data_IF_790404800697
#
_entry.id   IF_790404800697
#
_cell.length_a   1.000
_cell.length_b   1.000
_cell.length_c   1.000
_cell.angle_alpha   90.00
_cell.angle_beta   90.00
_cell.angle_gamma   90.00
#
_symmetry.space_group_name_H-M   'P 1'
#
loop_
_entity.id
_entity.type
_entity.pdbx_description
1 polymer ?
#
# COMPACT_ATOMS: atom_id res chain seq x y z
N UNK A 1 31.51 -39.13 6.00
CA UNK A 1 30.24 -39.17 6.89
C UNK A 1 30.19 -37.74 7.12
N UNK A 2 28.82 -37.32 6.97
CA UNK A 2 27.96 -36.02 6.44
C UNK A 2 28.15 -35.10 7.56
N UNK A 3 28.78 -33.94 7.15
CA UNK A 3 28.88 -32.64 7.51
C UNK A 3 27.25 -31.92 7.35
N UNK A 4 26.49 -32.57 8.07
CA UNK A 4 25.31 -31.49 8.30
C UNK A 4 25.15 -30.32 8.69
N UNK A 5 25.69 -29.29 7.10
CA UNK A 5 25.77 -28.10 7.31
C UNK A 5 24.33 -27.56 7.32
N UNK A 6 23.77 -27.32 8.29
CA UNK A 6 22.85 -26.70 9.24
C UNK A 6 23.17 -25.27 8.54
N UNK A 7 23.40 -24.54 7.19
CA UNK A 7 22.76 -23.22 7.09
C UNK A 7 21.49 -23.02 8.05
N UNK A 8 22.43 -22.49 9.52
CA UNK A 8 21.13 -21.38 10.25
C UNK A 8 20.78 -20.67 9.20
N UNK A 9 19.43 -20.39 8.45
CA UNK A 9 19.48 -19.42 7.81
C UNK A 9 18.78 -18.09 8.57
N UNK A 10 20.15 -17.47 8.30
CA UNK A 10 19.77 -15.85 8.79
C UNK A 10 18.74 -15.44 8.37
N UNK A 11 17.47 -15.34 8.62
CA UNK A 11 16.44 -14.56 7.96
C UNK A 11 16.90 -13.35 7.88
N UNK A 12 16.71 -12.62 6.51
CA UNK A 12 17.10 -11.52 6.09
C UNK A 12 15.63 -10.52 6.64
N UNK A 13 16.46 -9.61 7.40
CA UNK A 13 14.95 -8.40 7.96
C UNK A 13 14.24 -7.93 6.55
N UNK A 14 14.78 -7.91 5.74
CA UNK A 14 13.65 -7.49 4.17
C UNK A 14 12.76 -8.55 4.04
N UNK A 15 12.81 -10.27 3.98
CA UNK A 15 11.91 -11.11 3.75
C UNK A 15 10.51 -10.87 4.54
N UNK A 16 10.13 -10.62 4.97
CA UNK A 16 8.85 -10.44 5.89
C UNK A 16 8.40 -9.54 4.81
N UNK A 17 8.41 -8.18 4.95
CA UNK A 17 7.70 -7.47 4.16
C UNK A 17 7.80 -7.95 2.04
N UNK A 18 8.90 -8.45 2.07
CA UNK A 18 8.82 -9.05 0.59
C UNK A 18 7.80 -9.83 0.48
N UNK A 19 7.80 -11.29 0.86
CA UNK A 19 6.66 -11.85 0.94
C UNK A 19 4.92 -11.51 1.16
N UNK A 20 5.26 -10.34 2.12
CA UNK A 20 3.67 -9.69 2.36
C UNK A 20 3.30 -9.20 1.36
N UNK A 21 4.37 -7.88 0.98
CA UNK A 21 3.88 -7.45 -0.07
C UNK A 21 3.47 -8.28 -1.70
N UNK A 22 4.53 -9.15 -2.14
CA UNK A 22 3.59 -9.99 -3.22
C UNK A 22 2.18 -10.63 -2.94
N UNK A 23 2.28 -10.59 -1.72
CA UNK A 23 0.85 -11.55 -1.01
C UNK A 23 -0.70 -10.28 -1.59
N UNK A 24 -0.07 -9.26 -0.88
CA UNK A 24 -1.23 -8.26 -1.41
C UNK A 24 -1.59 -7.99 -2.22
N UNK A 25 -0.34 -7.73 -3.21
CA UNK A 25 -0.45 -7.27 -4.45
C UNK A 25 -0.60 -8.16 -5.74
N UNK A 26 -1.04 -9.70 -5.31
CA UNK A 26 -1.36 -10.50 -6.52
C UNK A 26 -2.66 -10.78 -6.01
N UNK A 27 -3.35 -10.49 -4.56
CA UNK A 27 -4.69 -10.49 -4.18
C UNK A 27 -5.55 -9.11 -4.59
N UNK A 28 -4.44 -8.23 -4.28
CA UNK A 28 -5.02 -6.66 -5.28
C UNK A 28 -5.66 -6.79 -6.97
N UNK A 29 -4.29 -7.60 -7.58
CA UNK A 29 -4.35 -8.33 -9.18
C UNK A 29 -6.08 -8.77 -9.30
N UNK A 30 -6.23 -10.22 -8.47
CA UNK A 30 -6.88 -10.79 -8.40
C UNK A 30 -8.35 -10.38 -7.81
N UNK A 31 -7.92 -9.16 -7.14
CA UNK A 31 -9.45 -8.71 -6.71
C UNK A 31 -9.72 -7.61 -7.89
N UNK A 32 -9.33 -6.90 -8.17
CA UNK A 32 -9.41 -5.94 -9.37
C UNK A 32 -9.77 -6.57 -10.60
N UNK A 33 -8.98 -7.44 -10.95
CA UNK A 33 -9.88 -8.34 -12.42
C UNK A 33 -11.09 -9.35 -11.73
N UNK A 34 -11.80 -9.59 -10.64
CA UNK A 34 -13.03 -10.38 -9.76
C UNK A 34 -14.05 -8.78 -10.28
N UNK A 35 -13.44 -7.68 -9.45
CA UNK A 35 -14.50 -6.48 -9.31
C UNK A 35 -15.14 -5.93 -10.36
N UNK A 36 -13.83 -5.58 -11.04
CA UNK A 36 -13.65 -4.40 -12.37
C UNK A 36 -13.57 -5.19 -13.71
N UNK A 37 -12.56 -5.94 -13.87
CA UNK A 37 -12.19 -6.35 -15.54
C UNK A 37 -13.15 -7.14 -15.87
N UNK A 38 -13.66 -8.34 -15.28
CA UNK A 38 -14.36 -9.33 -15.79
C UNK A 38 -16.20 -8.98 -15.78
N UNK A 39 -16.41 -7.80 -14.70
CA UNK A 39 -17.67 -7.57 -15.00
C UNK A 39 -18.00 -6.43 -15.87
N UNK A 40 -16.87 -5.31 -16.18
CA UNK A 40 -17.01 -4.31 -17.62
C UNK A 40 -17.04 -5.25 -18.86
N UNK A 41 -15.99 -6.02 -19.05
CA UNK A 41 -15.86 -6.64 -19.67
C UNK A 41 -16.96 -7.09 -20.09
N UNK A 42 -17.76 -8.03 -19.85
CA UNK A 42 -18.83 -8.84 -19.72
C UNK A 42 -20.24 -7.51 -20.28
N UNK A 43 -19.99 -6.23 -19.08
CA UNK A 43 -21.05 -5.39 -19.85
C UNK A 43 -20.36 -4.84 -21.26
N UNK A 44 -19.29 -5.21 -21.62
CA UNK A 44 -18.78 -4.29 -23.15
C UNK A 44 -18.91 -5.78 -24.15
N UNK A 45 -19.15 -6.57 -24.00
CA UNK A 45 -19.69 -7.95 -24.80
C UNK A 45 -21.23 -7.44 -24.78
N UNK A 46 -21.88 -7.16 -24.18
CA UNK A 46 -23.52 -6.95 -24.57
C UNK A 46 -23.79 -5.68 -25.54
N UNK A 47 -24.67 -6.10 -26.83
CA UNK A 47 -24.71 -5.59 -27.37
C UNK A 47 -25.99 -4.31 -27.42
N UNK A 48 -25.97 -4.28 -26.07
CA UNK A 48 -26.94 -2.80 -25.93
C UNK A 48 -26.15 -1.60 -25.34
N UNK A 49 -24.77 -1.86 -24.91
CA UNK A 49 -24.05 -1.47 -24.17
C UNK A 49 -23.38 -0.12 -25.01
N UNK A 50 -23.23 0.90 -24.49
CA UNK A 50 -22.33 2.48 -24.79
C UNK A 50 -21.04 1.26 -24.68
N UNK A 51 -20.28 1.10 -25.73
CA UNK A 51 -19.40 0.31 -25.84
C UNK A 51 -17.86 1.58 -25.48
N UNK A 52 -17.90 2.45 -25.68
CA UNK A 52 -17.14 3.38 -25.56
C UNK A 52 -17.15 3.93 -24.19
N UNK A 53 -18.24 3.74 -23.44
CA UNK A 53 -18.03 4.16 -22.11
C UNK A 53 -17.62 3.29 -20.99
N UNK A 54 -17.88 2.07 -21.57
CA UNK A 54 -17.53 0.98 -21.04
C UNK A 54 -16.30 0.49 -21.20
N UNK A 55 -15.43 0.69 -22.25
CA UNK A 55 -14.09 0.36 -22.54
C UNK A 55 -13.38 1.42 -21.82
N UNK A 56 -13.92 2.43 -21.62
CA UNK A 56 -13.00 4.10 -20.77
C UNK A 56 -12.97 3.73 -19.14
N UNK A 57 -14.33 3.18 -18.82
CA UNK A 57 -14.36 2.52 -17.64
C UNK A 57 -13.78 1.63 -16.95
N UNK A 58 -13.65 0.85 -17.96
CA UNK A 58 -12.98 -0.81 -17.94
C UNK A 58 -11.33 -0.14 -17.81
N UNK A 59 -10.47 0.18 -18.51
CA UNK A 59 -9.54 0.88 -18.26
C UNK A 59 -9.21 1.54 -17.71
N UNK A 60 -9.75 2.92 -17.16
CA UNK A 60 -9.34 3.78 -16.39
C UNK A 60 -9.44 3.24 -14.82
N UNK A 61 -10.54 2.83 -14.22
CA UNK A 61 -10.59 1.63 -13.27
C UNK A 61 -9.71 0.60 -13.20
N UNK A 62 -9.48 -0.22 -14.21
CA UNK A 62 -8.47 -1.34 -13.85
C UNK A 62 -7.13 -0.95 -13.67
N UNK A 63 -6.52 0.20 -14.58
CA UNK A 63 -4.83 0.75 -14.60
C UNK A 63 -5.10 1.80 -13.51
N UNK A 64 -5.71 2.56 -13.32
CA UNK A 64 -5.71 3.26 -12.25
C UNK A 64 -5.84 2.17 -10.80
N UNK A 65 -6.31 1.31 -10.37
CA UNK A 65 -6.24 0.38 -9.61
C UNK A 65 -4.54 -0.19 -9.48
N UNK A 66 -4.27 -0.46 -10.39
CA UNK A 66 -3.26 -0.98 -10.48
C UNK A 66 -1.93 -0.59 -10.44
N UNK A 67 -1.72 0.34 -11.18
CA UNK A 67 -0.87 0.99 -12.07
C UNK A 67 0.15 2.10 -10.67
N UNK A 68 -0.16 2.33 -10.06
CA UNK A 68 0.33 3.13 -9.34
C UNK A 68 1.54 1.94 -8.17
N UNK A 69 0.70 0.87 -8.25
CA UNK A 69 1.45 -0.04 -7.04
C UNK A 69 2.52 -0.28 -7.72
N UNK A 70 2.56 -0.70 -9.04
CA UNK A 70 2.78 -1.87 -9.94
C UNK A 70 4.34 -1.02 -10.37
N UNK A 71 4.10 0.28 -10.74
CA UNK A 71 5.01 1.36 -11.48
C UNK A 71 5.78 1.61 -10.20
N UNK A 72 5.94 1.97 -8.90
CA UNK A 72 6.20 2.20 -7.39
C UNK A 72 7.32 1.15 -7.44
N UNK A 73 6.62 -0.02 -7.62
CA UNK A 73 7.44 -1.30 -7.29
C UNK A 73 8.74 -1.37 -8.05
N UNK A 74 7.76 -1.12 -9.86
CA UNK A 74 9.45 -1.95 -10.88
C UNK A 74 10.66 -0.60 -10.36
N UNK A 75 10.39 0.80 -9.99
CA UNK A 75 10.91 2.16 -9.97
C UNK A 75 11.99 1.58 -8.86
N UNK A 76 11.40 0.86 -7.75
CA UNK A 76 11.89 0.61 -6.89
C UNK A 76 13.33 -0.20 -6.69
N UNK A 77 12.49 -1.17 -7.17
CA UNK A 77 13.17 -2.64 -7.68
C UNK A 77 14.74 -2.27 -8.45
N UNK A 78 14.58 -1.11 -9.12
CA UNK A 78 16.08 -0.48 -9.62
C UNK A 78 16.58 0.64 -9.64
N UNK A 79 16.12 1.21 -7.87
CA UNK A 79 16.67 1.98 -7.55
C UNK A 79 17.88 1.77 -6.67
N UNK A 80 18.23 0.37 -6.61
CA UNK A 80 19.45 0.00 -5.08
C UNK A 80 20.53 -0.44 -6.06
N UNK A 81 21.91 0.00 -6.03
CA UNK A 81 23.07 -1.04 -6.52
C UNK A 81 23.32 -1.91 -5.38
N UNK A 82 22.42 -2.90 -5.05
CA UNK A 82 22.84 -4.29 -5.18
C UNK A 82 23.06 -5.11 -5.77
N UNK A 83 23.80 -6.14 -5.05
CA UNK A 83 23.89 -8.23 -5.34
C UNK A 83 22.46 -8.88 -4.79
N UNK A 84 21.90 -8.68 -4.04
CA UNK A 84 21.29 -9.22 -3.26
C UNK A 84 20.37 -8.95 -4.08
N UNK A 85 19.13 -10.16 -4.61
CA UNK A 85 17.79 -10.25 -4.80
C UNK A 85 16.85 -9.65 -4.29
N UNK A 86 16.85 -9.97 -2.98
CA UNK A 86 15.83 -9.84 -1.94
C UNK A 86 15.89 -8.46 -1.57
N UNK A 87 17.18 -7.73 -1.64
CA UNK A 87 17.32 -6.37 -1.26
C UNK A 87 16.64 -4.87 -1.87
N UNK A 88 16.97 -6.08 -4.22
CA UNK A 88 15.98 -4.74 -4.77
C UNK A 88 14.64 -5.08 -4.27
N UNK A 89 14.11 -6.48 -4.26
CA UNK A 89 12.38 -6.55 -4.53
C UNK A 89 11.89 -5.79 -3.17
N UNK A 90 12.98 -5.94 -1.95
CA UNK A 90 12.24 -4.78 -0.51
C UNK A 90 12.01 -3.70 -0.85
N UNK A 91 12.94 -3.41 -1.42
CA UNK A 91 13.10 -1.67 -2.11
C UNK A 91 11.77 -1.61 -3.38
N UNK A 92 11.69 -2.41 -3.82
CA UNK A 92 10.47 -1.98 -5.05
C UNK A 92 9.33 -2.35 -3.54
N UNK A 93 9.39 -2.93 -2.87
CA UNK A 93 7.67 -3.06 -2.00
C UNK A 93 7.98 -1.86 -1.22
N UNK A 94 9.29 -0.76 -0.76
CA UNK A 94 9.39 0.37 -0.31
C UNK A 94 8.52 1.48 -1.05
N UNK A 95 8.90 1.04 -2.59
CA UNK A 95 8.31 2.27 -3.41
C UNK A 95 6.90 1.82 -3.74
N UNK A 96 6.52 0.81 -3.70
CA UNK A 96 4.96 -0.02 -3.87
C UNK A 96 4.12 0.56 -2.69
N UNK A 97 4.25 0.71 -1.44
CA UNK A 97 3.90 0.88 -0.47
C UNK A 97 4.08 2.56 -0.39
N UNK A 98 4.54 3.57 -0.47
CA UNK A 98 5.29 4.71 -0.81
C UNK A 98 4.14 5.09 -2.08
N UNK A 99 3.85 4.22 -3.20
CA UNK A 99 2.85 4.67 -4.65
C UNK A 99 1.80 5.21 -3.70
N UNK A 100 0.95 3.58 -3.28
CA UNK A 100 -0.40 3.78 -2.69
C UNK A 100 -0.50 5.08 -1.63
N UNK A 101 0.49 5.26 -0.86
CA UNK A 101 0.47 6.30 -0.20
C UNK A 101 -0.04 8.01 -1.19
N UNK A 102 0.84 8.56 -1.93
CA UNK A 102 1.04 9.44 -3.07
C UNK A 102 -0.09 9.31 -3.75
N UNK A 103 -0.70 8.32 -4.68
CA UNK A 103 -1.98 7.87 -4.68
C UNK A 103 -3.09 8.46 -4.45
N UNK A 104 -3.70 7.88 -3.27
CA UNK A 104 -4.91 8.19 -2.37
C UNK A 104 -4.62 10.13 -2.05
N UNK A 105 -3.47 10.42 -1.59
CA UNK A 105 -2.93 11.85 -1.55
C UNK A 105 -3.69 12.23 -2.67
N UNK A 106 -2.69 11.99 -3.80
CA UNK A 106 -3.65 13.05 -5.02
C UNK A 106 -5.27 12.57 -5.61
N UNK A 107 -5.50 11.16 -5.20
CA UNK A 107 -6.87 11.52 -5.50
C UNK A 107 -7.58 12.28 -4.64
N UNK A 108 -7.11 12.24 -3.46
CA UNK A 108 -8.00 13.43 -2.20
C UNK A 108 -8.16 14.93 -2.63
N UNK A 109 -7.21 15.60 -3.12
CA UNK A 109 -6.82 16.84 -3.58
C UNK A 109 -7.40 17.03 -5.23
N UNK A 110 -7.60 16.12 -6.01
CA UNK A 110 -8.37 16.16 -6.97
C UNK A 110 -9.58 16.55 -6.80
N UNK A 111 -10.30 17.83 -7.00
CA UNK A 111 -11.70 19.09 -7.58
C UNK A 111 -12.44 18.83 -8.68
N UNK A 112 -13.13 18.04 -8.55
CA UNK A 112 -13.89 18.33 -10.00
C UNK A 112 -15.17 18.69 -10.02
N UNK A 113 -15.63 20.34 -10.28
CA UNK A 113 -17.00 20.82 -9.97
C UNK A 113 -18.06 19.84 -10.64
N UNK A 114 -19.08 20.02 -9.79
CA UNK A 114 -20.36 18.85 -10.23
C UNK A 114 -20.86 19.07 -11.56
N UNK A 115 -20.95 19.90 -11.73
CA UNK A 115 -21.22 20.69 -13.02
C UNK A 115 -20.49 20.16 -14.23
N UNK A 116 -19.24 19.42 -14.34
CA UNK A 116 -18.46 19.02 -15.46
C UNK A 116 -18.39 17.52 -15.47
N UNK A 117 -18.75 17.15 -14.38
CA UNK A 117 -18.81 15.80 -14.25
C UNK A 117 -19.99 14.92 -15.00
N UNK A 118 -21.33 15.32 -15.38
CA UNK A 118 -22.26 14.71 -16.36
C UNK A 118 -21.61 14.98 -17.81
N UNK A 119 -21.16 16.13 -18.04
CA UNK A 119 -21.66 16.49 -19.51
C UNK A 119 -20.02 15.40 -19.96
N UNK A 120 -18.63 15.46 -19.11
CA UNK A 120 -17.22 15.08 -18.94
C UNK A 120 -17.35 13.93 -18.26
N UNK A 121 -18.12 12.85 -18.30
CA UNK A 121 -17.80 11.73 -17.44
C UNK A 121 -16.79 10.92 -17.71
N UNK A 122 -16.43 10.74 -18.87
CA UNK A 122 -15.36 10.04 -19.51
C UNK A 122 -14.00 10.53 -18.99
N UNK A 123 -14.04 11.72 -19.30
CA UNK A 123 -12.77 12.69 -18.95
C UNK A 123 -12.61 12.39 -17.07
N UNK A 124 -13.64 12.57 -16.57
CA UNK A 124 -13.76 12.59 -15.39
C UNK A 124 -13.03 11.54 -14.57
N UNK A 125 -14.03 9.99 -15.09
CA UNK A 125 -13.07 9.06 -14.87
C UNK A 125 -11.25 8.53 -14.95
N UNK A 126 -11.02 9.51 -16.48
CA UNK A 126 -9.53 9.18 -16.68
C UNK A 126 -9.02 9.92 -15.73
N UNK A 127 -9.32 11.29 -15.57
CA UNK A 127 -8.94 11.95 -14.26
C UNK A 127 -8.54 11.80 -13.15
N UNK A 128 -9.76 11.11 -12.58
CA UNK A 128 -9.87 10.48 -10.87
C UNK A 128 -9.03 9.63 -10.53
N UNK A 129 -8.83 8.30 -12.17
CA UNK A 129 -8.17 7.27 -11.72
C UNK A 129 -6.61 6.75 -12.60
N UNK A 130 -6.31 7.57 -13.44
CA UNK A 130 -5.20 8.55 -14.26
C UNK A 130 -4.38 8.77 -14.10
N UNK A 131 -5.02 10.07 -13.42
CA UNK A 131 -3.53 11.48 -13.05
C UNK A 131 -3.10 11.32 -12.21
N UNK A 132 -3.75 10.58 -10.69
CA UNK A 132 -2.79 9.99 -9.50
C UNK A 132 -0.97 9.38 -9.86
N UNK A 133 -1.66 8.50 -11.23
CA UNK A 133 -0.89 7.39 -11.56
C UNK A 133 0.90 8.10 -11.53
N UNK A 134 0.25 9.29 -12.96
CA UNK A 134 1.41 10.45 -13.18
C UNK A 134 2.14 11.16 -11.91
N UNK A 135 1.38 11.54 -11.06
CA UNK A 135 1.81 11.91 -10.33
C UNK A 135 2.89 10.53 -9.36
N UNK A 136 3.32 10.06 -9.10
CA UNK A 136 3.29 8.77 -8.77
C UNK A 136 4.68 8.57 -9.09
N UNK A 137 4.98 8.32 -10.23
CA UNK A 137 5.72 8.25 -11.28
C UNK A 137 6.82 8.86 -10.62
N UNK A 138 6.61 10.44 -11.11
CA UNK A 138 7.45 11.29 -10.80
C UNK A 138 8.43 11.43 -9.69
N UNK A 139 7.30 11.70 -8.21
CA UNK A 139 8.05 11.60 -7.40
C UNK A 139 8.35 10.22 -7.00
N UNK A 140 7.87 9.29 -7.83
CA UNK A 140 8.57 7.98 -7.27
C UNK A 140 10.45 7.83 -8.02
N UNK A 141 10.41 8.23 -9.34
CA UNK A 141 11.47 8.81 -10.19
C UNK A 141 12.92 9.72 -9.43
N UNK A 142 12.08 11.07 -8.84
CA UNK A 142 12.80 11.67 -7.96
C UNK A 142 13.53 11.28 -7.31
N UNK A 143 12.49 10.57 -6.34
CA UNK A 143 13.68 9.97 -5.18
C UNK A 143 14.22 8.25 -5.29
N UNK A 144 13.83 7.39 -6.68
CA UNK A 144 15.23 6.85 -6.97
C UNK A 144 16.24 7.32 -7.85
N UNK A 145 16.12 8.06 -8.69
CA UNK A 145 17.50 9.13 -9.68
C UNK A 145 17.87 9.85 -7.79
N UNK A 146 17.27 10.24 -7.20
CA UNK A 146 18.05 10.67 -5.78
C UNK A 146 18.47 9.65 -4.91
N UNK A 147 18.37 9.01 -4.37
CA UNK A 147 19.04 7.85 -3.83
C UNK A 147 19.60 7.06 -4.72
N UNK A 148 19.78 7.06 -6.21
CA UNK A 148 21.08 6.18 -6.94
C UNK A 148 22.32 7.24 -7.12
N UNK A 149 21.98 8.64 -7.10
CA UNK A 149 22.52 9.65 -7.40
C UNK A 149 23.63 9.68 -5.86
N UNK A 150 22.93 9.31 -4.75
CA UNK A 150 23.60 9.60 -3.64
C UNK A 150 24.84 8.58 -3.14
N UNK A 151 25.81 9.33 -2.31
CA UNK A 151 26.61 8.35 -1.72
C UNK A 151 25.94 7.16 -1.20
N UNK A 152 24.82 7.34 -0.96
CA UNK A 152 23.74 5.72 -0.11
C UNK A 152 23.58 4.67 -0.98
N UNK A 153 23.53 4.98 -2.46
CA UNK A 153 23.29 3.75 -3.24
C UNK A 153 23.07 2.30 -2.98
N UNK A 154 24.18 1.84 -1.95
CA UNK A 154 24.34 1.09 -1.56
C UNK A 154 23.96 0.36 -0.36
N UNK A 155 23.35 1.69 0.46
CA UNK A 155 22.60 0.85 1.69
C UNK A 155 21.29 0.82 1.70
N UNK A 156 20.39 0.46 2.63
CA UNK A 156 19.12 0.05 2.87
C UNK A 156 17.87 1.00 2.40
N UNK A 157 16.94 1.82 1.55
CA UNK A 157 16.35 2.47 0.83
C UNK A 157 15.54 3.47 2.41
N UNK A 158 15.25 2.27 3.48
CA UNK A 158 14.92 3.21 4.61
C UNK A 158 16.11 4.40 5.58
N UNK A 159 17.30 4.11 5.59
CA UNK A 159 17.98 4.89 5.80
C UNK A 159 18.42 5.82 4.64
N UNK A 160 17.60 6.25 3.46
CA UNK A 160 17.83 7.49 3.03
C UNK A 160 16.17 8.27 3.21
N UNK A 161 17.23 9.49 4.15
CA UNK A 161 16.12 10.23 5.16
C UNK A 161 14.63 10.83 3.86
N UNK A 162 15.33 11.24 2.58
CA UNK A 162 13.86 12.01 1.58
C UNK A 162 13.17 10.90 1.83
N UNK A 163 13.12 9.49 1.78
CA UNK A 163 12.41 8.51 1.29
C UNK A 163 11.87 8.19 2.84
N UNK A 164 12.67 8.05 3.72
CA UNK A 164 11.69 7.93 4.87
C UNK A 164 10.70 9.10 5.49
N UNK A 165 11.35 10.09 5.24
CA UNK A 165 10.61 11.48 5.87
C UNK A 165 9.12 11.89 4.63
N UNK A 166 9.14 11.29 3.35
CA UNK A 166 7.90 11.40 2.83
C UNK A 166 7.17 10.15 3.12
N UNK A 167 7.33 8.94 3.29
CA UNK A 167 6.40 7.52 3.64
C UNK A 167 6.16 8.24 4.93
N UNK A 168 6.73 8.17 6.11
CA UNK A 168 5.93 9.28 7.36
C UNK A 168 5.30 10.21 7.12
N UNK A 169 5.30 11.39 6.41
CA UNK A 169 4.73 12.53 6.22
C UNK A 169 3.67 11.96 5.23
N UNK A 170 3.29 11.06 4.46
CA UNK A 170 2.45 10.51 3.75
C UNK A 170 1.08 10.15 4.12
N UNK A 171 1.96 9.02 5.15
CA UNK A 171 1.21 8.22 6.29
C UNK A 171 -0.02 9.38 7.40
N UNK A 172 0.62 10.18 7.42
CA UNK A 172 0.18 11.04 8.04
C UNK A 172 -1.07 12.43 7.84
N UNK A 173 -0.27 12.47 6.00
CA UNK A 173 -1.42 13.76 5.76
C UNK A 173 -2.58 13.31 5.46
N UNK A 174 -3.06 12.60 5.29
CA UNK A 174 -4.81 11.60 4.97
C UNK A 174 -5.04 11.98 6.07
N UNK A 175 -5.23 10.97 7.28
CA UNK A 175 -5.82 11.45 8.35
C UNK A 175 -5.83 12.67 8.98
N UNK A 176 -4.39 13.80 8.91
CA UNK A 176 -4.57 15.14 9.27
C UNK A 176 -5.60 15.95 8.25
N UNK A 177 -5.47 16.25 6.84
CA UNK A 177 -5.94 16.53 6.02
C UNK A 177 -7.66 16.14 6.29
N UNK A 178 -8.02 15.16 6.57
CA UNK A 178 -9.41 14.90 7.15
C UNK A 178 -9.60 15.27 8.16
N UNK A 179 -8.76 15.45 9.11
CA UNK A 179 -9.44 16.32 10.39
C UNK A 179 -9.74 17.89 10.57
N UNK A 180 -8.30 18.54 9.40
CA UNK A 180 -8.51 19.87 9.19
C UNK A 180 -9.80 20.11 8.19
N UNK A 181 -10.13 18.80 7.57
CA UNK A 181 -11.04 19.77 6.58
C UNK A 181 -12.04 19.58 7.76
N UNK A 182 -12.52 18.89 8.40
CA UNK A 182 -13.92 18.72 9.81
C UNK A 182 -13.67 20.26 10.16
N UNK A 183 -12.63 20.92 10.67
CA UNK A 183 -12.44 21.65 11.70
C UNK A 183 -12.99 22.83 10.11
N UNK A 184 -12.34 23.27 9.15
CA UNK A 184 -12.86 24.27 8.78
C UNK A 184 -14.53 24.13 8.02
N UNK A 185 -15.06 23.24 7.98
CA UNK A 185 -16.25 22.86 7.61
C UNK A 185 -17.57 22.55 8.78
N UNK A 186 -16.90 22.90 10.34
CA UNK A 186 -17.48 22.96 11.41
C UNK A 186 -18.59 21.69 11.57
N UNK A 187 -17.56 20.45 10.95
CA UNK A 187 -18.47 18.77 11.12
C UNK A 187 -17.82 18.35 11.99
N UNK A 188 -16.54 18.71 12.79
CA UNK A 188 -15.92 17.96 13.91
C UNK A 188 -16.71 17.82 14.99
N UNK A 189 -16.24 16.03 15.13
CA UNK A 189 -16.72 15.28 16.27
C UNK A 189 -15.81 14.38 16.96
N UNK A 190 -16.22 14.06 17.77
CA UNK A 190 -15.54 13.05 18.58
C UNK A 190 -14.70 11.86 17.46
N UNK A 191 -15.52 11.71 16.26
CA UNK A 191 -15.22 10.34 15.14
C UNK A 191 -13.70 11.20 14.42
N UNK A 192 -14.05 12.38 14.01
CA UNK A 192 -13.47 13.10 13.56
C UNK A 192 -11.76 12.66 13.68
N UNK A 193 -11.52 12.70 15.13
CA UNK A 193 -10.17 12.17 15.38
C UNK A 193 -10.01 10.61 15.46
N UNK A 194 -10.60 9.77 15.44
CA UNK A 194 -10.38 8.41 15.15
C UNK A 194 -9.18 8.27 14.14
N UNK A 195 -9.56 8.32 12.89
CA UNK A 195 -8.21 8.04 11.94
C UNK A 195 -7.21 8.27 12.34
N UNK A 196 -6.43 9.32 12.78
CA UNK A 196 -5.48 9.69 13.17
C UNK A 196 -4.96 9.04 14.56
N UNK A 197 -5.66 9.31 15.54
CA UNK A 197 -5.63 8.32 16.89
C UNK A 197 -5.29 6.44 16.34
N UNK A 198 -5.70 6.32 15.41
CA UNK A 198 -5.52 5.01 15.25
C UNK A 198 -3.97 4.83 14.60
N UNK A 199 -3.64 5.93 13.31
CA UNK A 199 -2.29 5.89 12.82
C UNK A 199 -1.41 5.98 13.77
N UNK A 200 -1.59 6.80 14.44
CA UNK A 200 -0.45 7.26 15.78
C UNK A 200 -0.26 6.06 16.72
N UNK A 201 -1.48 5.42 17.31
CA UNK A 201 -1.44 4.22 18.06
C UNK A 201 -0.63 3.12 17.75
N UNK A 202 -1.02 2.72 16.41
CA UNK A 202 -0.32 1.77 15.85
C UNK A 202 0.89 1.75 15.50
N UNK A 203 1.39 3.44 15.02
CA UNK A 203 2.81 3.88 14.82
C UNK A 203 3.36 3.45 16.15
N UNK A 204 2.92 3.55 17.18
CA UNK A 204 3.36 3.76 19.01
C UNK A 204 3.57 1.99 19.14
N UNK A 205 2.68 1.28 18.94
CA UNK A 205 2.71 -0.09 18.92
C UNK A 205 3.85 -0.70 18.38
N UNK A 206 4.13 -0.52 17.47
CA UNK A 206 4.83 -1.11 16.04
C UNK A 206 6.45 -0.25 17.06
N UNK A 207 6.32 1.08 17.32
CA UNK A 207 8.06 1.30 17.66
C UNK A 207 8.03 1.11 18.99
N UNK A 208 7.28 1.08 20.19
CA UNK A 208 7.50 0.01 20.80
C UNK A 208 8.03 -1.69 21.10
N UNK A 209 7.26 -2.00 19.69
CA UNK A 209 7.71 -3.27 19.74
C UNK A 209 9.15 -3.31 19.74
N UNK A 210 9.65 -2.92 18.58
CA UNK A 210 11.08 -2.62 17.88
C UNK A 210 12.02 -2.15 19.33
N UNK A 211 11.62 -1.84 20.61
CA UNK A 211 12.89 -1.39 21.80
C UNK A 211 13.79 -2.33 21.93
N UNK A 212 13.01 -3.45 22.43
CA UNK A 212 14.12 -4.64 22.62
C UNK A 212 14.79 -5.44 21.36
N UNK A 213 15.17 -4.37 20.67
CA UNK A 213 15.84 -4.61 19.39
C UNK A 213 16.81 -3.86 18.51
N UNK A 214 17.93 -3.74 18.03
CA UNK A 214 19.45 -3.56 17.93
C UNK A 214 18.83 -2.62 16.38
N UNK A 215 18.07 -2.00 16.48
CA UNK A 215 17.71 -0.63 15.67
C UNK A 215 17.82 0.79 16.04
N UNK A 216 18.56 1.20 15.18
CA UNK A 216 18.58 3.29 15.41
C UNK A 216 17.45 3.41 15.95
N UNK A 217 17.04 4.60 16.33
CA UNK A 217 15.66 5.75 16.32
C UNK A 217 15.62 5.81 15.32
N UNK A 218 15.56 6.37 14.66
CA UNK A 218 15.32 6.63 13.17
C UNK A 218 14.81 4.93 12.23
N UNK A 219 15.29 4.23 12.46
CA UNK A 219 15.05 2.99 11.80
C UNK A 219 13.90 2.50 12.36
N UNK A 220 13.48 2.80 13.93
CA UNK A 220 12.47 2.59 14.68
C UNK A 220 10.76 3.34 14.35
N UNK A 221 11.31 4.52 13.69
CA UNK A 221 10.35 5.25 13.31
C UNK A 221 10.06 4.57 11.72
N UNK A 222 11.22 4.77 11.07
CA UNK A 222 10.43 4.47 9.22
C UNK A 222 10.08 3.16 9.57
N UNK A 223 10.57 2.04 10.37
CA UNK A 223 9.97 0.60 9.85
C UNK A 223 8.35 0.45 10.56
N UNK A 224 8.08 2.00 12.30
CA UNK A 224 6.69 1.77 11.92
C UNK A 224 5.95 2.64 11.05
N UNK A 225 6.36 3.19 10.23
CA UNK A 225 6.03 4.06 8.95
C UNK A 225 5.15 2.87 8.38
N UNK A 226 6.31 2.02 8.03
CA UNK A 226 6.38 0.49 6.75
C UNK A 226 5.53 0.22 7.34
N UNK A 227 4.91 -0.59 9.08
CA UNK A 227 4.05 -1.16 9.50
C UNK A 227 2.98 -0.48 9.57
N UNK A 228 2.28 0.49 9.49
CA UNK A 228 1.33 1.39 9.39
C UNK A 228 1.10 1.16 7.76
N UNK A 229 2.03 1.28 6.86
CA UNK A 229 1.40 1.44 5.18
C UNK A 229 1.12 0.12 5.26
N UNK A 230 1.81 -1.01 5.77
CA UNK A 230 1.40 -2.56 5.12
C UNK A 230 -0.17 -2.88 6.13
N UNK A 231 -0.77 -2.48 7.04
CA UNK A 231 -1.90 -2.33 7.58
C UNK A 231 -2.75 -1.52 6.49
N UNK A 232 -2.55 -0.51 6.42
CA UNK A 232 -3.36 0.32 5.16
C UNK A 232 -3.57 -0.30 4.15
N UNK A 233 -2.64 -1.05 3.21
CA UNK A 233 -2.47 -1.56 1.91
C UNK A 233 -3.41 -2.49 2.18
N UNK A 234 -3.20 -3.49 3.12
CA UNK A 234 -4.42 -4.85 3.60
C UNK A 234 -5.80 -4.01 3.92
N UNK A 235 -5.77 -2.96 4.43
CA UNK A 235 -7.42 -2.87 4.60
C UNK A 235 -8.11 -2.44 3.14
N UNK A 236 -7.19 -1.72 2.43
CA UNK A 236 -7.68 -1.69 1.04
C UNK A 236 -7.57 -2.71 0.04
N UNK A 237 -6.82 -3.52 0.45
CA UNK A 237 -6.75 -4.51 -0.46
C UNK A 237 -7.67 -6.13 -0.35
N UNK A 238 -7.06 -6.36 1.00
CA UNK A 238 -8.16 -7.72 1.53
C UNK A 238 -10.02 -7.28 1.17
N UNK A 239 -10.76 -6.62 2.04
CA UNK A 239 -12.00 -6.18 2.38
C UNK A 239 -12.58 -5.65 -0.04
N UNK A 240 -11.59 -5.40 -0.15
CA UNK A 240 -12.19 -5.27 -2.17
C UNK A 240 -12.25 -6.74 -2.36
N UNK A 241 -10.82 -7.72 -2.04
CA UNK A 241 -11.16 -8.97 -2.44
C UNK A 241 -11.90 -9.71 -1.91
N UNK A 242 -12.30 -9.37 -0.57
CA UNK A 242 -13.14 -10.49 -0.22
C UNK A 242 -14.85 -10.14 -0.66
N UNK A 243 -15.27 -8.85 -0.43
CA UNK A 243 -15.92 -8.20 -1.68
C UNK A 243 -16.75 -8.75 -3.01
N UNK A 244 -15.65 -8.36 -4.08
CA UNK A 244 -15.35 -8.83 -5.12
C UNK A 244 -16.11 -10.42 -4.67
N UNK A 245 -15.45 -11.69 -4.29
CA UNK A 245 -15.46 -13.10 -3.93
C UNK A 245 -16.79 -13.16 -3.71
N UNK A 246 -17.57 -12.48 -2.59
CA UNK A 246 -19.04 -12.28 -2.28
C UNK A 246 -19.72 -12.34 -3.19
N UNK A 247 -19.79 -11.52 -4.28
CA UNK A 247 -20.45 -10.38 -5.19
C UNK A 247 -20.79 -12.00 -6.02
N UNK A 248 -19.65 -12.77 -6.21
CA UNK A 248 -20.08 -13.88 -7.15
C UNK A 248 -20.95 -14.99 -6.82
N UNK A 249 -21.08 -14.91 -5.02
CA UNK A 249 -21.21 -15.98 -4.73
C UNK A 249 -22.61 -15.53 -4.43
N UNK A 250 -23.24 -14.34 -4.11
CA UNK A 250 -24.66 -14.04 -3.89
C UNK A 250 -24.80 -13.04 -4.91
N UNK A 251 -25.47 -13.04 -5.80
CA UNK A 251 -25.85 -11.88 -6.62
C UNK A 251 -26.82 -10.53 -6.28
N UNK A 252 -27.58 -11.23 -5.21
CA UNK A 252 -27.99 -9.72 -5.05
C UNK A 252 -28.09 -9.57 -2.96
N UNK A 253 -26.65 -9.35 -2.60
CA UNK A 253 -26.86 -9.13 -1.23
C UNK A 253 -27.49 -7.57 -1.19
N UNK A 254 -27.95 -8.13 0.35
CA UNK A 254 -28.47 -7.30 1.29
C UNK A 254 -27.58 -6.07 1.64
N UNK A 255 -27.70 -4.94 1.87
CA UNK A 255 -26.82 -4.06 2.83
C UNK A 255 -26.44 -4.64 3.81
N UNK A 256 -27.03 -5.40 4.54
CA UNK A 256 -26.85 -6.48 6.08
C UNK A 256 -25.31 -7.40 5.61
N UNK A 257 -25.99 -8.26 4.35
CA UNK A 257 -24.57 -8.84 4.16
C UNK A 257 -23.58 -8.22 3.58
N UNK A 258 -23.24 -7.52 2.48
CA UNK A 258 -22.24 -6.57 2.41
C UNK A 258 -21.34 -5.99 3.51
N UNK A 259 -22.21 -5.38 4.84
CA UNK A 259 -21.91 -4.53 5.53
C UNK A 259 -20.91 -6.47 6.51
N UNK A 260 -21.35 -7.17 6.47
CA UNK A 260 -20.98 -8.23 6.91
C UNK A 260 -19.64 -8.85 6.43
N UNK A 261 -19.84 -8.79 5.09
CA UNK A 261 -18.69 -9.00 4.46
C UNK A 261 -17.66 -8.38 4.38
N UNK A 262 -17.53 -6.94 4.52
CA UNK A 262 -16.56 -6.07 4.68
C UNK A 262 -16.30 -6.00 5.84
N UNK A 263 -16.74 -6.13 7.06
CA UNK A 263 -16.92 -6.28 8.02
C UNK A 263 -15.48 -7.79 8.81
N UNK A 264 -15.75 -8.58 8.30
CA UNK A 264 -14.49 -10.15 8.05
C UNK A 264 -13.53 -9.41 6.71
N UNK A 265 -13.68 -8.76 6.05
CA UNK A 265 -12.44 -8.43 5.13
C UNK A 265 -11.52 -7.38 6.25
N UNK A 266 -11.97 -6.73 7.00
CA UNK A 266 -11.60 -6.00 7.44
C UNK A 266 -10.62 -6.49 8.97
N UNK A 267 -11.11 -7.38 9.72
CA UNK A 267 -10.88 -8.33 10.82
C UNK A 267 -9.88 -9.18 9.71
N UNK A 268 -10.30 -9.94 8.89
CA UNK A 268 -8.48 -10.23 7.99
C UNK A 268 -7.28 -9.44 7.76
N UNK A 269 -7.92 -8.07 7.31
CA UNK A 269 -6.80 -7.82 6.90
C UNK A 269 -6.03 -7.02 8.44
N UNK A 270 -6.49 -7.18 9.79
CA UNK A 270 -5.81 -7.22 10.90
C UNK A 270 -5.21 -8.09 11.66
N UNK A 271 -5.95 -9.63 10.98
CA UNK A 271 -5.20 -10.57 11.32
C UNK A 271 -3.62 -10.69 10.11
N UNK A 272 -3.80 -10.47 8.93
CA UNK A 272 -2.96 -10.35 8.39
C UNK A 272 -1.48 -9.50 8.56
N UNK A 273 -1.94 -8.26 8.74
CA UNK A 273 -1.31 -7.08 9.76
C UNK A 273 0.07 -7.82 11.13
N UNK A 274 -0.94 -8.14 11.97
CA UNK A 274 -0.56 -8.82 12.81
C UNK A 274 0.68 -9.93 13.07
N UNK A 275 -0.01 -11.17 11.73
CA UNK A 275 1.13 -11.89 11.42
C UNK A 275 2.23 -11.46 11.00
N UNK A 276 2.01 -10.69 9.85
CA UNK A 276 3.07 -9.59 9.33
C UNK A 276 4.34 -9.12 10.33
N UNK A 277 3.52 -8.10 11.02
CA UNK A 277 4.31 -7.51 12.06
C UNK A 277 5.28 -8.46 12.98
N UNK A 278 4.38 -9.32 13.70
CA UNK A 278 5.23 -10.76 14.26
C UNK A 278 6.46 -10.83 13.77
N UNK A 279 5.91 -11.74 12.74
CA UNK A 279 7.24 -11.91 12.15
C UNK A 279 8.31 -10.80 11.07
N UNK A 280 8.29 -9.34 10.88
CA UNK A 280 9.08 -8.66 10.74
C UNK A 280 9.99 -8.34 11.72
N UNK A 281 9.33 -8.41 13.47
CA UNK A 281 9.90 -8.10 14.97
C UNK A 281 10.63 -9.02 14.96
N UNK A 282 10.48 -10.80 14.72
CA UNK A 282 11.38 -11.59 14.97
C UNK A 282 12.40 -11.56 14.21
N UNK A 283 12.29 -11.28 12.95
CA UNK A 283 13.16 -10.94 11.84
C UNK A 283 14.46 -10.20 12.23
N UNK A 284 13.89 -9.00 13.46
CA UNK A 284 15.54 -8.14 13.46
C UNK A 284 15.89 -9.15 14.69
N UNK A 285 15.39 -9.48 15.31
CA UNK A 285 16.18 -10.44 17.24
C UNK A 285 16.83 -12.01 16.68
N UNK A 286 16.82 -12.50 15.38
CA UNK A 286 17.57 -13.39 14.58
C UNK A 286 18.56 -13.11 14.35
N UNK A 287 19.14 -11.86 14.05
CA UNK A 287 20.44 -10.95 13.76
C UNK A 287 21.09 -10.79 14.66
N UNK A 288 21.31 -11.69 16.22
CA UNK A 288 22.16 -11.62 17.00
C UNK A 288 23.57 -12.23 16.64
N UNK A 289 24.57 -11.72 16.26
CA UNK A 289 25.93 -12.28 16.51
C UNK A 289 26.03 -13.31 17.87
N UNK A 290 26.26 -14.89 17.52
CA UNK A 290 26.71 -15.56 18.63
C UNK A 290 27.97 -14.84 19.29
N UNK A 291 27.78 -14.25 20.32
CA UNK A 291 29.66 -13.73 20.83
C UNK A 291 29.94 -14.80 21.27
N UNK A 292 31.11 -15.19 20.34
CA UNK A 292 32.30 -16.20 20.86
C UNK A 292 32.99 -15.21 21.87
N UNK A 293 32.68 -15.73 22.90
CA UNK A 293 33.13 -16.13 24.61
C UNK A 293 34.06 -16.80 24.23
#
# INVERSE_FOLDING_TARGET
MNKLKNKTKTENIHFPLVITGYSLFTLLVIGVLLSTTIPFGMIFLNPNALHGNVAVALIALTVGALLPTLVGYLIGDHAIKSKSKVNHHFTGMLFGLLAYWIMILLSAFIVIPQEFSHEYRNITLIVLNILPTIGVILIAVMLAVSHVRSSQAKQDLIEFKPFAGLLIASAIALPLGALVQNIFTNTTNVYSFVPLLVVLALGLISYWTLRGVRVTTNGRIVWSAVSVSVLFVAMFVIPHFVSAVAGYIVQRPTVEVMTAVNLVGYALAVIVWLVYWTVQVKSFTRLRPTRKR
#
